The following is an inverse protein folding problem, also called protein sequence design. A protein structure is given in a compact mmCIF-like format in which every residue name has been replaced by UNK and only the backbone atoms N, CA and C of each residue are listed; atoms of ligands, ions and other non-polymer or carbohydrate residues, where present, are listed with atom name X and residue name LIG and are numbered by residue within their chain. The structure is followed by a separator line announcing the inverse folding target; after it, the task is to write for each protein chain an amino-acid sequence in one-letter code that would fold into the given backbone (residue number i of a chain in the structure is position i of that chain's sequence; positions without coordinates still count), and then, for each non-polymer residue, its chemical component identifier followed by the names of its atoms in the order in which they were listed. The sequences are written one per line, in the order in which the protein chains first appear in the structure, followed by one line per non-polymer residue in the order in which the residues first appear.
data_IF_966217306798
#
_entry.id   IF_966217306798
#
_cell.length_a   1.000
_cell.length_b   1.000
_cell.length_c   1.000
_cell.angle_alpha   90.00
_cell.angle_beta   90.00
_cell.angle_gamma   90.00
#
_symmetry.space_group_name_H-M   'P 1'
#
loop_
_entity.id
_entity.type
_entity.pdbx_description
1 polymer ?
#
# COMPACT_ATOMS: atom_id res chain seq x y z
N UNK A 1 -28.40 8.86 74.01
CA UNK A 1 -29.32 8.34 73.24
C UNK A 1 -30.79 8.87 72.55
N UNK A 2 -30.21 10.18 71.59
CA UNK A 2 -31.12 9.64 69.98
C UNK A 2 -31.84 11.36 70.29
N UNK A 3 -31.93 11.53 69.25
CA UNK A 3 -31.46 11.83 67.89
C UNK A 3 -31.78 13.20 67.53
N UNK A 4 -30.99 13.72 66.18
CA UNK A 4 -30.62 14.63 65.29
C UNK A 4 -31.88 15.01 64.55
N UNK A 5 -32.69 16.09 64.33
CA UNK A 5 -33.21 16.39 63.34
C UNK A 5 -33.27 16.03 62.06
N UNK A 6 -33.98 16.01 61.27
CA UNK A 6 -34.00 16.20 59.76
C UNK A 6 -33.61 17.43 58.99
N UNK A 7 -33.32 17.38 57.38
CA UNK A 7 -34.15 17.62 56.51
C UNK A 7 -33.96 18.88 56.07
N UNK A 8 -32.79 19.56 54.91
CA UNK A 8 -33.04 20.36 54.03
C UNK A 8 -32.56 19.89 53.10
N UNK A 9 -33.13 19.06 51.42
CA UNK A 9 -32.70 18.98 50.19
C UNK A 9 -32.51 20.61 49.69
N UNK A 10 -31.16 20.71 48.93
CA UNK A 10 -31.34 21.70 47.64
C UNK A 10 -30.48 21.30 47.00
N UNK A 11 -30.94 21.06 45.62
CA UNK A 11 -30.53 21.11 43.84
C UNK A 11 -28.98 21.43 44.03
N UNK A 12 -28.11 20.42 43.24
CA UNK A 12 -27.82 20.38 41.77
C UNK A 12 -27.70 19.36 40.93
N UNK A 13 -29.11 19.18 39.86
CA UNK A 13 -28.77 18.21 38.98
C UNK A 13 -28.15 18.94 37.85
N UNK A 14 -26.61 18.31 37.44
CA UNK A 14 -25.86 18.84 36.81
C UNK A 14 -25.94 18.60 35.52
N UNK A 15 -26.26 19.53 34.66
CA UNK A 15 -26.26 19.03 32.96
C UNK A 15 -25.07 18.33 32.42
N UNK A 16 -25.13 16.87 32.30
CA UNK A 16 -24.25 15.84 31.61
C UNK A 16 -25.42 16.21 30.03
N UNK A 17 -23.98 16.93 29.54
CA UNK A 17 -23.91 16.47 27.93
C UNK A 17 -23.21 16.27 26.99
N UNK A 18 -22.84 15.06 26.10
CA UNK A 18 -22.07 14.59 25.58
C UNK A 18 -20.84 14.50 26.01
N UNK A 19 -19.74 13.84 26.33
CA UNK A 19 -18.84 13.51 25.94
C UNK A 19 -18.73 13.07 24.58
N UNK A 20 -17.54 13.84 23.53
CA UNK A 20 -17.45 13.65 22.27
C UNK A 20 -16.66 11.72 22.33
N UNK A 21 -17.29 11.20 22.08
CA UNK A 21 -17.65 9.95 21.75
C UNK A 21 -16.69 9.07 20.58
N UNK A 22 -16.07 9.92 19.99
CA UNK A 22 -15.52 9.64 18.98
C UNK A 22 -14.38 8.47 19.07
N UNK A 23 -14.40 7.02 18.90
CA UNK A 23 -13.18 5.99 18.79
C UNK A 23 -11.95 6.95 18.73
N UNK A 24 -11.36 6.76 19.35
CA UNK A 24 -9.81 7.02 18.57
C UNK A 24 -9.30 5.71 18.21
N UNK A 25 -8.64 5.98 16.35
CA UNK A 25 -7.80 4.87 16.07
C UNK A 25 -7.01 5.17 16.13
N UNK A 26 -5.89 3.81 16.88
CA UNK A 26 -4.71 3.98 16.87
C UNK A 26 -3.68 3.95 15.12
N UNK A 27 -3.11 5.07 15.84
CA UNK A 27 -1.66 5.19 14.59
C UNK A 27 -1.28 4.20 14.27
N UNK A 28 -1.49 3.29 12.98
CA UNK A 28 -0.73 2.54 12.38
C UNK A 28 0.97 2.85 12.85
N UNK A 29 1.74 1.77 13.17
CA UNK A 29 3.25 1.49 13.15
C UNK A 29 4.06 0.97 12.04
N UNK A 30 4.56 1.08 11.79
CA UNK A 30 5.38 0.53 10.25
C UNK A 30 7.26 0.17 10.82
N UNK A 31 7.32 -1.04 10.83
CA UNK A 31 8.81 -1.49 10.78
C UNK A 31 9.27 -1.43 9.20
N UNK A 32 10.73 -1.36 9.20
CA UNK A 32 11.28 -1.26 7.50
C UNK A 32 12.11 -3.11 7.77
N UNK A 33 11.89 -3.68 6.77
CA UNK A 33 12.70 -4.83 6.19
C UNK A 33 14.13 -4.68 6.14
N UNK A 34 14.82 -5.39 6.64
CA UNK A 34 16.51 -5.31 6.97
C UNK A 34 16.77 -5.58 5.69
N UNK A 35 16.56 -6.30 4.64
CA UNK A 35 16.11 -6.32 3.18
C UNK A 35 16.73 -5.41 2.56
N UNK A 36 16.07 -4.52 3.16
CA UNK A 36 15.46 -2.96 2.24
C UNK A 36 17.22 -2.16 1.54
N UNK A 37 17.00 -1.98 0.11
CA UNK A 37 16.41 -2.13 -0.52
C UNK A 37 15.73 -2.96 -1.86
N UNK A 38 14.45 -3.57 -1.58
CA UNK A 38 13.98 -5.23 -1.81
C UNK A 38 13.72 -5.05 -3.47
N UNK A 39 14.13 -3.71 -4.09
CA UNK A 39 14.29 -3.25 -5.39
C UNK A 39 15.61 -2.73 -5.23
N UNK A 40 16.70 -3.41 -6.31
CA UNK A 40 17.81 -2.83 -6.52
C UNK A 40 18.28 -2.26 -7.95
N UNK A 41 19.04 -1.04 -8.21
CA UNK A 41 19.29 -0.75 -9.34
C UNK A 41 20.47 -2.11 -9.96
N UNK A 42 20.28 -1.83 -11.07
CA UNK A 42 20.57 -2.76 -12.24
C UNK A 42 20.43 -4.29 -12.66
N UNK A 43 19.13 -4.31 -12.35
CA UNK A 43 18.44 -5.66 -12.15
C UNK A 43 18.26 -6.46 -13.49
N UNK A 44 18.70 -5.31 -14.32
CA UNK A 44 17.97 -5.93 -15.91
C UNK A 44 19.27 -4.59 -16.41
N UNK A 45 19.65 -5.41 -17.81
CA UNK A 45 20.36 -4.11 -18.83
C UNK A 45 19.68 -2.92 -18.82
N UNK A 46 18.51 -2.91 -18.89
CA UNK A 46 17.23 -2.32 -19.25
C UNK A 46 17.09 -1.14 -18.14
N UNK A 47 16.62 -1.20 -16.80
CA UNK A 47 16.49 -0.56 -15.89
C UNK A 47 17.32 0.38 -15.14
N UNK A 48 18.68 0.44 -15.47
CA UNK A 48 19.39 1.26 -14.98
C UNK A 48 19.35 1.61 -13.68
N UNK A 49 19.53 2.96 -13.11
CA UNK A 49 20.08 3.04 -11.84
C UNK A 49 18.68 3.79 -10.79
N UNK A 50 17.35 3.99 -11.20
CA UNK A 50 16.26 4.98 -10.70
C UNK A 50 15.21 4.20 -10.46
N UNK A 51 14.46 3.67 -9.12
CA UNK A 51 13.76 3.06 -9.27
C UNK A 51 13.17 4.03 -8.33
N UNK A 52 11.73 4.55 -8.56
CA UNK A 52 10.81 4.77 -7.97
C UNK A 52 9.09 4.36 -8.71
N UNK A 53 8.21 5.46 -8.07
CA UNK A 53 6.52 5.03 -8.52
C UNK A 53 6.31 3.35 -8.69
N UNK A 54 6.35 2.73 -7.32
CA UNK A 54 6.45 1.26 -7.23
C UNK A 54 4.73 0.75 -6.58
N UNK A 55 4.14 -0.04 -7.40
CA UNK A 55 2.45 -0.11 -7.14
C UNK A 55 2.57 -1.71 -6.79
N UNK A 56 2.21 -2.28 -5.90
CA UNK A 56 2.44 -3.86 -5.20
C UNK A 56 0.92 -4.19 -5.19
N UNK A 57 0.49 -5.18 -5.71
CA UNK A 57 -0.62 -6.55 -5.63
C UNK A 57 -0.10 -7.72 -4.94
N UNK A 58 -1.09 -8.25 -4.08
CA UNK A 58 -0.67 -10.02 -3.96
C UNK A 58 -1.16 -10.27 -5.24
N UNK A 59 -0.83 -11.32 -5.81
CA UNK A 59 -1.57 -11.98 -7.24
C UNK A 59 -2.70 -12.44 -6.89
N UNK A 60 -3.41 -12.31 -7.56
CA UNK A 60 -5.28 -12.77 -7.48
C UNK A 60 -5.00 -14.39 -7.67
N UNK A 61 -5.72 -14.90 -6.76
CA UNK A 61 -6.11 -16.72 -6.52
C UNK A 61 -6.44 -16.70 -8.02
N UNK A 62 -7.56 -15.77 -9.11
CA UNK A 62 -7.68 -16.36 -10.33
C UNK A 62 -6.87 -16.40 -11.36
N UNK A 63 -5.94 -15.91 -11.02
CA UNK A 63 -4.74 -15.60 -12.33
C UNK A 63 -3.94 -16.84 -12.63
N UNK A 64 -4.07 -17.65 -13.83
CA UNK A 64 -3.54 -18.33 -14.44
C UNK A 64 -1.83 -18.63 -14.52
N UNK A 65 -1.52 -19.70 -14.07
CA UNK A 65 0.27 -19.37 -14.35
C UNK A 65 1.05 -17.93 -13.86
N UNK A 66 0.45 -17.97 -12.49
CA UNK A 66 1.59 -16.82 -12.13
C UNK A 66 2.97 -16.76 -11.80
N UNK A 67 3.54 -15.89 -11.62
CA UNK A 67 4.97 -15.64 -12.20
C UNK A 67 5.74 -15.51 -10.57
N UNK A 68 4.59 -14.78 -9.45
CA UNK A 68 5.28 -15.39 -8.03
C UNK A 68 3.66 -14.87 -7.05
N UNK A 69 3.75 -15.06 -5.99
CA UNK A 69 2.74 -14.29 -5.00
C UNK A 69 2.60 -13.25 -5.15
N UNK A 70 3.84 -12.27 -5.93
CA UNK A 70 3.16 -10.55 -5.41
C UNK A 70 3.85 -10.17 -6.47
N UNK A 71 3.38 -9.05 -7.28
CA UNK A 71 3.72 -8.15 -8.32
C UNK A 71 4.19 -7.38 -7.73
N UNK A 72 5.06 -6.61 -8.21
CA UNK A 72 5.44 -4.81 -8.13
C UNK A 72 5.83 -3.90 -9.44
N UNK A 73 4.94 -3.38 -9.76
CA UNK A 73 5.11 -2.22 -10.55
C UNK A 73 5.95 -0.77 -11.31
N UNK A 74 6.34 -0.84 -11.49
CA UNK A 74 7.47 0.82 -11.17
C UNK A 74 8.03 0.93 -12.58
N UNK A 75 7.93 2.29 -12.48
CA UNK A 75 8.84 3.11 -13.35
C UNK A 75 9.34 4.44 -13.13
N UNK A 76 10.14 5.14 -13.42
CA UNK A 76 10.71 6.39 -12.91
C UNK A 76 10.62 7.18 -14.36
N UNK A 77 10.61 8.33 -14.06
CA UNK A 77 9.92 9.66 -15.00
C UNK A 77 10.95 9.83 -16.26
N UNK A 78 11.91 8.93 -16.19
CA UNK A 78 12.97 8.78 -17.50
C UNK A 78 13.53 7.40 -18.29
N UNK A 79 12.41 6.68 -17.44
CA UNK A 79 12.08 4.79 -18.38
C UNK A 79 11.76 5.35 -19.65
N UNK A 80 11.86 4.23 -20.30
CA UNK A 80 11.28 3.81 -21.35
C UNK A 80 10.09 2.75 -21.40
N UNK A 81 9.49 2.48 -20.45
CA UNK A 81 8.87 1.00 -20.27
C UNK A 81 8.67 1.05 -18.78
N UNK A 82 7.36 1.11 -18.47
CA UNK A 82 6.44 -0.03 -17.04
C UNK A 82 7.41 -1.43 -17.29
N UNK A 83 8.08 -1.56 -15.67
CA UNK A 83 9.09 -2.59 -15.28
C UNK A 83 7.65 -3.46 -14.37
N UNK A 84 8.19 -4.72 -14.29
CA UNK A 84 7.39 -5.78 -13.60
C UNK A 84 8.19 -6.56 -12.37
N UNK A 85 8.42 -6.66 -11.26
CA UNK A 85 9.14 -7.16 -10.80
C UNK A 85 8.25 -8.39 -9.96
N UNK A 86 8.29 -9.32 -9.63
CA UNK A 86 7.88 -10.86 -8.68
C UNK A 86 8.39 -11.61 -8.19
N UNK A 87 7.54 -11.44 -6.99
CA UNK A 87 8.18 -12.63 -5.59
C UNK A 87 7.33 -13.23 -5.12
N UNK A 88 8.11 -14.87 -4.05
CA UNK A 88 6.85 -15.24 -3.46
C UNK A 88 6.56 -14.35 -2.25
N UNK A 89 7.34 -13.76 -1.46
CA UNK A 89 7.64 -13.75 -0.23
C UNK A 89 8.31 -11.79 -0.08
N UNK A 90 7.57 -10.65 0.47
CA UNK A 90 8.00 -9.46 0.26
C UNK A 90 9.27 -8.86 0.93
N UNK A 91 9.66 -9.93 1.44
CA UNK A 91 11.46 -9.61 1.66
C UNK A 91 11.89 -10.13 0.51
N UNK A 92 11.72 -10.89 -0.33
CA UNK A 92 12.15 -11.17 -1.98
C UNK A 92 12.79 -12.70 -1.70
N UNK A 93 13.32 -13.60 -2.58
CA UNK A 93 13.89 -12.45 -3.20
C UNK A 93 13.08 -11.92 -4.56
N UNK A 94 13.54 -10.60 -5.28
CA UNK A 94 12.94 -10.27 -6.33
C UNK A 94 13.23 -10.79 -7.65
N UNK A 95 12.38 -10.86 -7.78
CA UNK A 95 12.90 -10.80 -10.13
C UNK A 95 12.25 -9.93 -10.63
N UNK A 96 13.12 -9.78 -11.67
CA UNK A 96 12.91 -9.16 -13.24
C UNK A 96 12.11 -10.35 -14.30
N UNK A 97 10.70 -9.02 -14.51
CA UNK A 97 10.26 -9.79 -16.06
C UNK A 97 10.97 -8.37 -16.37
N UNK A 98 12.09 -9.35 -17.69
CA UNK A 98 12.63 -8.14 -18.59
C UNK A 98 12.22 -7.79 -19.92
N UNK A 99 10.86 -8.16 -20.41
CA UNK A 99 10.21 -7.92 -21.22
C UNK A 99 9.80 -6.41 -20.63
N UNK A 100 9.31 -6.48 -19.12
CA UNK A 100 8.11 -5.43 -18.83
C UNK A 100 7.04 -5.70 -19.35
N UNK A 101 5.75 -4.76 -19.09
CA UNK A 101 4.59 -4.88 -19.35
C UNK A 101 3.88 -4.02 -20.32
N UNK A 102 4.56 -2.72 -20.49
CA UNK A 102 4.63 -2.05 -21.65
C UNK A 102 5.42 -0.68 -22.11
N UNK A 103 6.22 -0.80 -22.86
CA UNK A 103 7.07 -0.36 -23.66
C UNK A 103 6.62 1.47 -24.50
N UNK A 104 7.12 1.94 -24.34
CA UNK A 104 7.06 3.74 -24.71
C UNK A 104 6.87 3.79 -25.64
N UNK A 105 7.61 3.03 -26.56
CA UNK A 105 6.93 2.82 -28.66
C UNK A 105 5.71 2.45 -28.61
N UNK A 106 5.43 1.38 -27.32
CA UNK A 106 3.87 0.62 -27.78
C UNK A 106 2.59 1.53 -26.97
N UNK A 107 3.05 2.80 -26.49
CA UNK A 107 1.92 3.68 -25.91
C UNK A 107 1.79 4.84 -26.99
N UNK A 108 1.07 5.38 -26.35
CA UNK A 108 0.61 6.92 -27.22
C UNK A 108 0.77 8.40 -26.35
N UNK A 109 2.26 8.19 -25.80
CA UNK A 109 2.84 9.04 -24.65
C UNK A 109 4.44 9.35 -25.86
N UNK A 110 4.75 10.84 -25.27
CA UNK A 110 6.16 11.02 -26.26
C UNK A 110 7.46 11.20 -25.53
N UNK A 111 6.95 10.54 -24.40
CA UNK A 111 8.29 11.68 -23.58
C UNK A 111 8.74 10.13 -22.42
N UNK A 112 7.78 10.18 -21.45
CA UNK A 112 8.05 8.71 -20.26
C UNK A 112 6.92 7.98 -20.53
N UNK A 113 6.77 7.19 -19.78
CA UNK A 113 5.63 6.15 -18.83
C UNK A 113 6.08 5.94 -17.45
N UNK A 114 5.66 6.25 -16.74
CA UNK A 114 5.83 6.17 -15.03
C UNK A 114 4.88 6.33 -14.16
N UNK A 115 5.07 5.92 -12.51
CA UNK A 115 4.13 5.62 -11.49
C UNK A 115 2.85 5.29 -12.14
N UNK A 116 3.23 3.62 -12.22
CA UNK A 116 2.02 3.15 -12.51
C UNK A 116 1.13 2.84 -11.03
N UNK A 117 -0.18 3.03 -10.90
CA UNK A 117 -1.06 2.55 -10.13
C UNK A 117 -1.88 1.11 -10.69
N UNK A 118 -1.76 0.15 -9.89
CA UNK A 118 -2.66 -1.06 -10.33
C UNK A 118 -3.86 -1.90 -9.28
N UNK A 119 -4.81 -1.70 -9.77
CA UNK A 119 -5.85 -2.22 -9.15
C UNK A 119 -6.66 -3.61 -9.74
N UNK A 120 -6.64 -4.57 -8.72
CA UNK A 120 -7.58 -5.77 -8.90
C UNK A 120 -8.67 -5.24 -8.67
N UNK A 121 -9.91 -5.68 -10.02
CA UNK A 121 -10.94 -6.30 -10.02
C UNK A 121 -11.22 -8.06 -9.72
N UNK A 122 -11.69 -7.66 -8.61
CA UNK A 122 -12.22 -9.37 -8.40
C UNK A 122 -13.44 -9.87 -9.37
N UNK A 123 -14.40 -8.59 -8.84
CA UNK A 123 -15.75 -8.88 -10.07
C UNK A 123 -15.57 -9.38 -11.33
N UNK A 124 -14.32 -8.84 -12.27
CA UNK A 124 -14.78 -8.51 -13.28
C UNK A 124 -13.56 -9.55 -14.12
N UNK A 125 -12.18 -10.06 -12.87
CA UNK A 125 -10.80 -10.93 -12.90
C UNK A 125 -10.17 -10.12 -13.64
N UNK A 126 -9.84 -8.89 -13.23
CA UNK A 126 -9.24 -8.15 -14.08
C UNK A 126 -8.23 -7.62 -13.05
N UNK A 127 -6.78 -7.42 -13.62
CA UNK A 127 -5.39 -6.47 -13.50
C UNK A 127 -5.64 -5.04 -14.22
#
# INVERSE_FOLDING_TARGET
MSDRKGGRMDARMGADRMGDGGEKVAKPMFERFAENPVIKPDMDARMGRNVNGASLIRVPDWLEDPLGTYYLYFAHHQGSYLRLAYADDLTGPWQLYEPGVLDLADSHFQRHIASPDVHVDEGERRI
#
